data_IF_444639453419
#
_entry.id   IF_444639453419
#
_cell.length_a   1.000
_cell.length_b   1.000
_cell.length_c   1.000
_cell.angle_alpha   90.00
_cell.angle_beta   90.00
_cell.angle_gamma   90.00
#
_symmetry.space_group_name_H-M   'P 1'
#
loop_
_entity.id
_entity.type
_entity.pdbx_description
1 polymer ?
#
# COMPACT_ATOMS: atom_id res chain seq x y z
N UNK A 1 61.57 -23.99 42.15
CA UNK A 1 60.33 -25.15 42.27
C UNK A 1 59.53 -24.51 42.11
N UNK A 2 58.98 -23.29 40.64
CA UNK A 2 57.87 -23.35 40.37
C UNK A 2 57.28 -24.06 39.22
N UNK A 3 55.64 -24.21 40.11
CA UNK A 3 54.74 -25.05 39.32
C UNK A 3 53.25 -24.03 38.61
N UNK A 4 53.73 -24.84 37.19
CA UNK A 4 52.74 -24.01 36.36
C UNK A 4 51.57 -25.26 36.25
N UNK A 5 50.44 -23.95 36.46
CA UNK A 5 49.16 -24.52 36.32
C UNK A 5 48.39 -24.06 35.11
N UNK A 6 48.15 -25.84 34.52
CA UNK A 6 47.50 -24.94 33.28
C UNK A 6 45.92 -25.19 33.57
N UNK A 7 45.44 -24.15 33.02
CA UNK A 7 43.87 -24.32 32.79
C UNK A 7 42.99 -24.38 31.64
N UNK A 8 42.36 -25.28 31.30
CA UNK A 8 41.55 -25.58 30.11
C UNK A 8 40.98 -24.62 29.57
N UNK A 9 40.81 -24.41 28.43
CA UNK A 9 40.29 -23.56 27.13
C UNK A 9 38.87 -24.58 26.98
N UNK A 10 37.58 -23.70 27.87
CA UNK A 10 36.44 -24.55 27.18
C UNK A 10 35.80 -23.70 25.76
N UNK A 11 35.65 -24.45 24.70
CA UNK A 11 35.45 -23.57 23.79
C UNK A 11 33.51 -23.83 23.70
N UNK A 12 33.06 -22.62 23.83
CA UNK A 12 31.71 -23.02 24.19
C UNK A 12 31.68 -22.05 22.66
N UNK A 13 30.49 -23.60 22.10
CA UNK A 13 29.76 -23.69 20.72
C UNK A 13 28.73 -22.64 21.29
N UNK A 14 28.29 -21.11 20.53
CA UNK A 14 27.62 -20.63 19.93
C UNK A 14 26.60 -20.85 19.24
N UNK A 15 25.42 -21.82 19.72
CA UNK A 15 24.67 -21.72 18.93
C UNK A 15 23.65 -20.68 18.40
N UNK A 16 23.30 -20.39 17.09
CA UNK A 16 22.60 -19.19 16.63
C UNK A 16 21.37 -19.71 16.75
N UNK A 17 20.58 -19.78 17.67
CA UNK A 17 19.27 -20.15 17.28
C UNK A 17 18.97 -19.12 16.03
N UNK A 18 18.26 -19.39 15.04
CA UNK A 18 17.49 -18.91 14.24
C UNK A 18 15.71 -18.11 14.73
N UNK A 19 15.68 -17.41 15.08
CA UNK A 19 14.70 -16.81 15.29
C UNK A 19 13.97 -16.17 14.37
N UNK A 20 13.03 -17.22 13.28
CA UNK A 20 12.15 -17.45 12.47
C UNK A 20 11.07 -16.41 13.01
N UNK A 21 11.24 -14.65 12.96
CA UNK A 21 10.44 -14.00 12.96
C UNK A 21 8.90 -14.59 12.39
N UNK A 22 7.69 -14.93 12.95
CA UNK A 22 6.40 -15.63 13.00
C UNK A 22 6.02 -13.97 12.81
N UNK A 23 5.27 -13.32 11.46
CA UNK A 23 4.45 -11.78 11.35
C UNK A 23 3.69 -12.00 12.89
N UNK A 24 3.54 -11.32 13.63
CA UNK A 24 2.83 -11.57 14.56
C UNK A 24 1.38 -10.45 13.82
N UNK A 25 0.39 -11.39 13.82
CA UNK A 25 -1.05 -11.41 13.53
C UNK A 25 -1.03 -10.12 14.45
N UNK A 26 -1.78 -8.90 14.21
CA UNK A 26 -1.86 -8.29 15.60
C UNK A 26 -3.39 -8.35 16.17
N UNK A 27 -3.50 -8.71 17.31
CA UNK A 27 -4.25 -9.20 18.50
C UNK A 27 -6.09 -9.21 17.48
N UNK A 28 -6.08 -8.12 17.22
CA UNK A 28 -6.80 -7.66 16.42
C UNK A 28 -7.50 -8.31 14.80
N UNK A 29 -6.51 -9.41 14.37
CA UNK A 29 -6.57 -10.39 13.46
C UNK A 29 -6.34 -9.64 12.19
N UNK A 30 -5.49 -8.39 12.19
CA UNK A 30 -4.68 -7.77 10.80
C UNK A 30 -3.18 -8.77 10.66
N UNK A 31 -3.19 -9.09 9.36
CA UNK A 31 -2.14 -9.67 9.28
C UNK A 31 -1.51 -8.49 8.24
N UNK A 32 0.08 -8.50 8.30
CA UNK A 32 0.77 -7.69 7.50
C UNK A 32 0.87 -8.20 6.18
N UNK A 33 1.00 -7.39 5.28
CA UNK A 33 1.11 -7.93 3.57
C UNK A 33 2.45 -7.07 3.04
N UNK A 34 3.20 -6.53 3.63
CA UNK A 34 4.42 -5.90 3.59
C UNK A 34 5.38 -5.99 4.89
N UNK A 35 6.29 -6.19 5.00
CA UNK A 35 7.43 -6.90 6.28
C UNK A 35 8.58 -5.38 6.04
N UNK A 36 8.54 -4.41 5.60
CA UNK A 36 9.42 -3.72 5.19
C UNK A 36 10.66 -4.02 4.97
N UNK A 37 11.15 -5.20 4.23
CA UNK A 37 12.29 -5.45 3.72
C UNK A 37 12.06 -6.61 2.31
N UNK A 38 11.12 -6.94 1.62
CA UNK A 38 11.25 -7.53 0.49
C UNK A 38 10.07 -7.55 -0.22
N UNK A 39 10.03 -7.29 -1.26
CA UNK A 39 8.83 -7.16 -2.15
C UNK A 39 8.17 -8.77 -2.50
N UNK A 40 8.58 -9.86 -1.75
CA UNK A 40 7.66 -10.99 -1.87
C UNK A 40 6.37 -10.64 -2.23
N UNK A 41 5.65 -11.59 -2.98
CA UNK A 41 3.93 -11.59 -3.18
C UNK A 41 3.66 -10.33 -3.89
N UNK A 42 4.70 -9.33 -4.12
CA UNK A 42 3.96 -8.28 -4.93
C UNK A 42 4.86 -8.17 -6.44
N UNK A 43 3.92 -8.17 -7.58
CA UNK A 43 3.96 -7.78 -8.86
C UNK A 43 4.01 -6.93 -9.36
N UNK A 44 5.06 -6.47 -10.15
CA UNK A 44 5.29 -5.24 -10.35
C UNK A 44 6.67 -4.95 -11.37
N UNK A 45 6.89 -3.56 -11.92
CA UNK A 45 8.36 -3.23 -12.57
C UNK A 45 9.12 -2.55 -11.33
N UNK A 46 10.36 -3.41 -11.17
CA UNK A 46 11.60 -3.29 -10.19
C UNK A 46 12.34 -2.00 -10.27
N UNK A 47 12.08 -1.87 -11.60
CA UNK A 47 12.78 -0.48 -11.94
C UNK A 47 12.42 0.79 -11.42
N UNK A 48 10.50 0.52 -11.04
CA UNK A 48 10.14 1.84 -10.54
C UNK A 48 9.67 1.75 -9.33
N UNK A 49 9.51 0.18 -8.75
CA UNK A 49 9.11 -0.10 -7.36
C UNK A 49 10.26 -0.43 -6.41
N UNK A 50 10.80 0.42 -5.53
CA UNK A 50 11.82 -0.26 -4.51
C UNK A 50 11.60 -0.13 -3.41
N UNK A 51 12.10 -0.56 -2.39
CA UNK A 51 12.46 -0.51 -0.72
C UNK A 51 13.30 0.92 -0.34
N UNK A 52 12.48 1.71 0.54
CA UNK A 52 13.82 2.53 0.82
C UNK A 52 12.85 2.63 2.39
N UNK A 53 13.89 2.92 3.39
CA UNK A 53 13.81 3.30 4.86
C UNK A 53 12.44 2.30 5.12
N UNK A 54 12.16 1.33 4.77
CA UNK A 54 11.07 0.56 5.10
C UNK A 54 9.60 0.99 4.45
N UNK A 55 10.01 0.99 3.24
CA UNK A 55 8.67 1.20 3.07
C UNK A 55 8.64 1.31 1.39
N UNK A 56 7.56 1.08 0.85
CA UNK A 56 7.39 0.83 -0.28
C UNK A 56 7.29 1.90 -1.69
N UNK A 57 8.04 2.22 -2.25
CA UNK A 57 8.28 3.81 -2.59
C UNK A 57 8.12 3.44 -4.56
N UNK A 58 7.50 3.85 -5.26
CA UNK A 58 7.26 4.31 -6.01
C UNK A 58 7.31 5.28 -7.00
N UNK A 59 8.07 5.59 -8.50
CA UNK A 59 8.28 6.11 -9.23
C UNK A 59 9.60 6.52 -8.95
N UNK A 60 10.03 8.71 -8.67
CA UNK A 60 11.44 9.00 -9.13
C UNK A 60 11.53 10.75 -9.29
N UNK A 61 12.44 10.90 -7.72
CA UNK A 61 12.25 12.55 -7.84
C UNK A 61 13.30 12.71 -9.16
N UNK A 62 13.95 12.49 -9.99
CA UNK A 62 14.58 12.49 -11.23
C UNK A 62 14.45 12.69 -12.53
N UNK A 63 13.19 12.03 -12.50
CA UNK A 63 12.87 11.19 -14.29
C UNK A 63 11.55 11.26 -14.25
N UNK A 64 10.84 11.33 -15.29
CA UNK A 64 9.50 11.39 -15.71
C UNK A 64 8.94 10.81 -15.86
N UNK A 65 7.69 10.05 -14.88
CA UNK A 65 7.21 8.59 -15.08
C UNK A 65 6.10 8.55 -16.54
N UNK A 66 6.34 7.73 -17.14
CA UNK A 66 5.87 7.42 -18.73
C UNK A 66 4.41 7.14 -18.85
N UNK A 67 4.05 6.54 -17.65
CA UNK A 67 2.74 6.03 -17.55
C UNK A 67 2.11 5.57 -16.01
N UNK A 68 1.05 5.07 -15.52
CA UNK A 68 0.67 4.94 -14.36
C UNK A 68 1.68 3.37 -14.20
N UNK A 69 2.10 2.93 -12.99
CA UNK A 69 2.48 1.80 -12.51
C UNK A 69 1.66 1.23 -11.79
N UNK A 70 1.81 0.13 -11.66
CA UNK A 70 1.39 -0.44 -10.23
C UNK A 70 2.03 -2.08 -9.90
N UNK A 71 2.18 -2.01 -8.56
CA UNK A 71 2.53 -3.19 -7.64
C UNK A 71 1.67 -4.02 -7.44
N UNK A 72 1.19 -4.54 -7.59
CA UNK A 72 0.10 -5.58 -7.41
C UNK A 72 0.61 -6.57 -6.38
N UNK A 73 -0.64 -6.88 -5.11
CA UNK A 73 -0.50 -7.94 -4.65
C UNK A 73 -0.71 -9.32 -4.91
N UNK A 74 -0.22 -10.79 -4.83
CA UNK A 74 -0.88 -11.59 -5.47
C UNK A 74 -1.38 -12.13 -4.39
N UNK A 75 -2.74 -11.70 -4.36
CA UNK A 75 -4.01 -12.18 -3.34
C UNK A 75 -5.16 -11.45 -3.57
N UNK A 76 -6.03 -12.19 -4.20
CA UNK A 76 -7.87 -11.11 -3.82
C UNK A 76 -7.83 -11.47 -3.01
N UNK A 77 -9.30 -10.09 -2.94
CA UNK A 77 -9.92 -9.79 -1.65
C UNK A 77 -11.02 -9.30 -2.08
N UNK A 78 -12.30 -9.80 -1.53
CA UNK A 78 -13.50 -9.48 -1.29
C UNK A 78 -14.10 -8.36 -0.10
N UNK A 79 -14.38 -8.98 0.99
CA UNK A 79 -14.32 -8.06 2.28
C UNK A 79 -13.49 -8.32 2.83
N UNK A 80 -12.92 -6.74 3.33
CA UNK A 80 -11.79 -6.38 3.84
C UNK A 80 -11.80 -5.32 4.43
N UNK A 81 -10.67 -4.88 5.74
CA UNK A 81 -10.32 -3.74 6.11
C UNK A 81 -8.66 -3.52 5.81
N UNK A 82 -8.16 -3.06 4.97
CA UNK A 82 -7.16 -2.31 4.75
C UNK A 82 -6.44 -1.24 5.41
N UNK A 83 -5.67 -1.38 5.94
CA UNK A 83 -4.97 0.04 6.14
C UNK A 83 -3.10 0.37 6.22
N UNK A 84 -2.84 1.19 5.68
CA UNK A 84 -1.22 1.44 5.55
C UNK A 84 -1.41 3.38 5.93
N UNK A 85 -0.10 3.68 5.74
CA UNK A 85 0.23 4.61 5.83
C UNK A 85 1.04 5.33 4.14
N UNK A 86 0.43 6.37 3.64
CA UNK A 86 1.29 6.61 2.53
C UNK A 86 1.62 8.60 2.55
N UNK A 87 3.16 8.77 1.86
CA UNK A 87 3.40 10.15 1.55
C UNK A 87 3.78 10.24 -0.15
N UNK A 88 3.42 11.17 -0.12
CA UNK A 88 3.81 11.64 -1.64
C UNK A 88 4.97 12.34 -1.20
N UNK A 89 5.71 12.61 -2.27
CA UNK A 89 6.65 13.76 -2.78
C UNK A 89 7.01 14.23 -3.97
N UNK A 90 6.69 15.09 -4.52
CA UNK A 90 7.10 15.93 -5.43
C UNK A 90 5.43 17.31 -5.83
N UNK A 91 5.50 18.12 -7.09
CA UNK A 91 4.81 19.21 -6.45
C UNK A 91 3.67 18.80 -7.40
N UNK A 92 3.30 17.61 -8.28
CA UNK A 92 2.36 17.12 -9.10
C UNK A 92 2.12 15.86 -8.88
N UNK A 93 2.46 15.17 -7.71
CA UNK A 93 2.56 13.59 -7.57
C UNK A 93 1.19 13.35 -7.45
N UNK A 94 0.72 12.47 -8.49
CA UNK A 94 -0.73 11.75 -8.16
C UNK A 94 -0.11 9.97 -8.13
N UNK A 95 -0.94 9.66 -7.24
CA UNK A 95 -1.45 7.76 -6.47
C UNK A 95 -1.75 7.18 -6.33
N UNK A 96 -2.70 6.19 -5.78
CA UNK A 96 -3.63 5.51 -5.51
C UNK A 96 -3.54 4.24 -5.06
N UNK A 97 -4.50 3.79 -4.17
CA UNK A 97 -4.44 2.01 -3.97
C UNK A 97 -5.14 1.48 -4.47
N UNK A 98 -5.36 0.54 -5.36
CA UNK A 98 -6.18 -0.10 -6.05
C UNK A 98 -6.37 -1.30 -5.19
N UNK A 99 -8.62 -1.44 -5.20
CA UNK A 99 -8.64 -2.35 -4.33
C UNK A 99 -9.84 -2.90 -5.11
N UNK A 100 -10.20 -4.18 -5.08
CA UNK A 100 -11.14 -5.00 -5.99
C UNK A 100 -11.24 -4.70 -7.39
N UNK A 101 -9.54 -4.67 -7.85
CA UNK A 101 -9.50 -4.54 -9.48
C UNK A 101 -8.43 -5.40 -10.01
N UNK A 102 -8.75 -5.64 -11.81
CA UNK A 102 -7.89 -6.41 -11.86
C UNK A 102 -6.79 -6.39 -13.06
N UNK A 103 -5.54 -6.54 -13.45
CA UNK A 103 -4.88 -6.43 -14.42
C UNK A 103 -5.66 -6.52 -15.41
N UNK A 104 -5.46 -5.34 -16.42
CA UNK A 104 -5.68 -6.02 -17.89
C UNK A 104 -4.73 -6.45 -18.93
N UNK A 105 -5.08 -7.29 -19.43
CA UNK A 105 -4.10 -8.28 -20.00
C UNK A 105 -3.23 -7.81 -21.08
N UNK A 106 -2.49 -8.09 -21.17
CA UNK A 106 -0.93 -6.85 -22.20
C UNK A 106 -1.02 -6.20 -21.78
N UNK A 107 -1.70 -5.13 -20.81
CA UNK A 107 -1.66 -3.87 -20.59
C UNK A 107 -0.85 -3.03 -19.75
N UNK A 108 -0.53 -1.94 -19.73
CA UNK A 108 0.02 -1.14 -18.12
C UNK A 108 -0.96 -1.03 -17.15
N UNK A 109 -2.42 -0.87 -17.16
CA UNK A 109 -2.76 -0.25 -16.50
C UNK A 109 -3.62 -1.56 -15.55
N UNK A 110 -4.62 -1.27 -14.68
CA UNK A 110 -5.56 -2.21 -14.26
C UNK A 110 -6.94 -1.47 -13.90
N UNK A 111 -8.09 -2.08 -14.27
CA UNK A 111 -9.23 -2.07 -14.41
C UNK A 111 -10.14 -2.44 -12.53
N UNK A 112 -10.85 -1.27 -12.12
CA UNK A 112 -11.03 -1.26 -10.99
C UNK A 112 -11.35 -0.36 -10.19
N UNK A 113 -11.79 -0.10 -8.76
CA UNK A 113 -11.78 0.96 -8.11
C UNK A 113 -10.41 1.36 -7.31
N UNK A 114 -10.13 2.68 -7.60
CA UNK A 114 -8.52 3.54 -6.38
C UNK A 114 -9.38 4.03 -5.72
N UNK A 115 -8.57 3.79 -4.56
CA UNK A 115 -8.59 4.76 -3.08
C UNK A 115 -7.45 5.91 -3.80
N UNK A 116 -8.45 7.12 -4.10
CA UNK A 116 -7.65 8.31 -5.02
C UNK A 116 -6.06 9.01 -4.03
N UNK A 117 -5.10 9.29 -4.66
CA UNK A 117 -3.76 10.08 -3.98
C UNK A 117 -3.81 11.11 -4.99
N UNK A 118 -3.30 12.51 -4.33
CA UNK A 118 -2.78 13.40 -5.04
C UNK A 118 -3.80 14.73 -5.57
N UNK A 119 -3.37 15.68 -6.05
CA UNK A 119 -3.88 16.99 -6.67
C UNK A 119 -5.39 16.77 -6.84
N UNK A 120 -6.58 16.93 -6.78
CA UNK A 120 -7.98 17.19 -6.55
C UNK A 120 -8.49 16.19 -6.25
N UNK A 121 -8.03 14.83 -6.30
CA UNK A 121 -8.17 12.87 -6.09
C UNK A 121 -8.27 13.08 -4.41
N UNK A 122 -7.53 13.70 -3.54
CA UNK A 122 -7.49 12.90 -2.32
C UNK A 122 -8.57 12.64 -1.86
N UNK A 123 -8.17 10.85 -1.48
CA UNK A 123 -9.66 10.67 -0.72
C UNK A 123 -10.64 10.52 -1.26
N UNK A 124 -10.60 10.17 -2.79
CA UNK A 124 -11.52 10.00 -3.95
C UNK A 124 -11.74 8.64 -4.17
N UNK A 125 -12.98 8.07 -4.12
CA UNK A 125 -13.15 6.67 -4.85
C UNK A 125 -13.11 7.22 -6.27
N UNK A 126 -12.27 6.82 -7.49
CA UNK A 126 -12.19 6.50 -8.61
C UNK A 126 -12.38 5.67 -9.65
N UNK A 127 -13.38 4.82 -9.80
CA UNK A 127 -13.09 4.22 -11.01
C UNK A 127 -12.50 3.49 -12.59
N UNK A 128 -10.87 3.19 -11.99
CA UNK A 128 -10.11 2.86 -13.00
C UNK A 128 -10.71 2.23 -14.42
N UNK A 129 -9.89 2.75 -15.21
CA UNK A 129 -10.13 1.89 -16.77
C UNK A 129 -11.39 1.30 -17.03
N UNK A 130 -12.91 1.41 -15.83
CA UNK A 130 -13.63 0.90 -16.26
C UNK A 130 -14.86 2.30 -16.73
N UNK A 131 -14.92 3.25 -15.56
CA UNK A 131 -16.02 4.13 -15.89
C UNK A 131 -15.04 5.55 -15.68
N UNK A 132 -14.04 5.44 -15.62
CA UNK A 132 -13.58 6.49 -15.66
C UNK A 132 -13.81 7.85 -15.18
N UNK A 133 -14.26 7.40 -13.81
CA UNK A 133 -14.72 9.17 -12.90
C UNK A 133 -14.72 8.41 -11.58
N UNK A 134 -14.64 10.09 -11.04
CA UNK A 134 -14.87 10.15 -9.86
C UNK A 134 -16.42 9.18 -9.76
N UNK A 135 -16.28 8.56 -8.23
CA UNK A 135 -17.71 8.07 -7.64
C UNK A 135 -18.30 8.64 -6.45
N UNK A 136 -17.10 8.90 -5.66
CA UNK A 136 -17.75 9.55 -4.68
C UNK A 136 -16.49 10.20 -4.22
N UNK A 137 -15.97 11.47 -3.13
CA UNK A 137 -15.37 12.29 -2.27
C UNK A 137 -15.80 12.77 -1.62
N UNK A 138 -14.49 13.39 -0.92
CA UNK A 138 -14.83 14.35 0.19
C UNK A 138 -14.71 15.93 -0.06
N UNK A 139 -15.02 16.87 0.34
CA UNK A 139 -14.52 18.32 0.13
C UNK A 139 -13.06 18.37 0.99
N UNK A 140 -12.48 18.58 -0.86
CA UNK A 140 -11.24 19.05 -0.73
C UNK A 140 -10.75 19.73 0.17
N UNK A 141 -11.59 21.17 0.37
CA UNK A 141 -10.97 21.83 0.94
C UNK A 141 -10.82 22.13 2.84
N UNK A 142 -12.01 20.70 3.35
CA UNK A 142 -11.92 20.37 4.42
C UNK A 142 -10.95 19.14 4.66
N UNK A 143 -10.47 18.16 3.78
CA UNK A 143 -10.07 16.77 4.07
C UNK A 143 -8.08 17.95 3.84
N UNK A 144 -7.86 18.81 3.07
CA UNK A 144 -7.01 20.06 2.94
C UNK A 144 -6.29 20.37 4.65
N UNK A 145 -6.97 20.56 5.36
CA UNK A 145 -6.97 20.79 7.22
C UNK A 145 -6.32 19.47 7.79
N UNK A 146 -6.53 18.27 7.39
CA UNK A 146 -5.94 17.18 8.06
C UNK A 146 -4.61 16.30 7.17
N UNK A 147 -4.47 17.20 6.18
CA UNK A 147 -3.74 16.23 5.48
C UNK A 147 -2.39 17.07 5.51
N UNK A 148 -1.22 15.93 5.66
CA UNK A 148 0.10 16.46 6.53
C UNK A 148 0.80 16.61 4.94
N UNK A 149 1.02 17.51 4.68
CA UNK A 149 2.22 17.49 3.11
C UNK A 149 3.82 17.09 3.12
N UNK A 150 3.88 16.35 2.08
CA UNK A 150 4.95 15.65 2.03
C UNK A 150 5.17 14.80 3.55
N UNK A 151 4.80 14.17 4.48
CA UNK A 151 4.39 13.71 5.73
C UNK A 151 3.82 12.49 5.66
N UNK A 152 3.77 11.36 6.58
CA UNK A 152 2.79 10.29 6.89
C UNK A 152 1.65 10.48 7.03
N UNK A 153 0.58 10.08 5.93
CA UNK A 153 -0.67 10.36 6.32
C UNK A 153 -1.22 8.42 6.54
N UNK A 154 -2.36 8.50 7.27
CA UNK A 154 -2.91 7.27 7.67
C UNK A 154 -3.87 6.95 6.26
N UNK A 155 -4.43 6.00 5.75
CA UNK A 155 -5.47 5.83 5.01
C UNK A 155 -5.73 4.32 5.55
N UNK A 156 -7.36 4.11 5.87
CA UNK A 156 -7.96 3.39 5.84
C UNK A 156 -8.99 3.21 4.73
N UNK A 157 -9.31 1.78 4.80
CA UNK A 157 -10.20 1.23 3.25
C UNK A 157 -10.91 0.41 3.93
N UNK A 158 -12.28 0.22 3.95
CA UNK A 158 -13.32 -0.46 4.49
C UNK A 158 -14.09 -0.90 2.85
N UNK A 159 -14.19 -2.63 2.49
CA UNK A 159 -15.09 -2.84 1.72
C UNK A 159 -15.65 -4.33 2.32
N UNK A 160 -16.97 -3.77 2.33
CA UNK A 160 -18.04 -5.13 2.56
C UNK A 160 -19.61 -5.04 2.02
N UNK A 161 -19.41 -6.52 1.51
CA UNK A 161 -20.54 -6.78 0.38
C UNK A 161 -20.07 -5.51 -0.92
N UNK A 162 -21.29 -4.59 -1.44
CA UNK A 162 -21.69 -3.56 -2.16
C UNK A 162 -20.71 -2.21 -1.68
N UNK A 163 -20.85 -2.63 -0.37
CA UNK A 163 -20.34 -0.93 0.34
C UNK A 163 -18.65 -0.85 0.90
N UNK A 164 -18.30 0.43 0.06
CA UNK A 164 -16.71 1.00 0.16
C UNK A 164 -16.50 2.54 0.90
N UNK A 165 -15.78 1.90 2.28
CA UNK A 165 -15.70 3.30 2.80
C UNK A 165 -14.21 3.88 3.18
N UNK A 166 -14.26 4.87 3.01
CA UNK A 166 -12.73 5.17 3.03
C UNK A 166 -12.26 6.45 3.78
N UNK A 167 -11.32 6.68 4.81
CA UNK A 167 -10.51 7.27 6.07
C UNK A 167 -8.83 8.04 5.62
N UNK A 168 -8.89 9.00 5.35
CA UNK A 168 -7.75 9.56 5.59
C UNK A 168 -7.72 10.48 6.81
N UNK A 169 -6.52 9.92 7.54
CA UNK A 169 -6.61 10.51 8.91
C UNK A 169 -7.43 10.55 9.87
N UNK A 170 -8.19 9.41 9.68
CA UNK A 170 -9.79 9.58 10.85
C UNK A 170 -10.71 10.30 9.78
N UNK A 171 -10.51 11.01 8.68
CA UNK A 171 -11.74 11.62 8.26
C UNK A 171 -12.68 11.13 7.47
N UNK A 172 -13.53 10.78 7.47
CA UNK A 172 -14.41 9.64 6.23
C UNK A 172 -14.45 10.74 5.10
N UNK A 173 -13.79 10.14 4.03
CA UNK A 173 -13.74 10.70 2.81
C UNK A 173 -14.45 9.94 2.02
N UNK A 174 -15.21 9.20 2.23
CA UNK A 174 -15.80 7.98 1.36
C UNK A 174 -17.05 6.69 1.79
N UNK A 175 -17.94 7.12 1.59
CA UNK A 175 -19.15 6.37 2.14
C UNK A 175 -19.96 6.00 1.02
N UNK A 176 -19.32 5.20 0.02
CA UNK A 176 -20.36 4.20 -1.21
C UNK A 176 -20.74 3.15 -1.46
N UNK A 177 -22.06 2.90 -2.03
CA UNK A 177 -22.62 1.90 -2.17
C UNK A 177 -22.64 1.35 -3.81
N UNK A 178 -22.03 0.30 -4.02
CA UNK A 178 -22.58 0.12 -5.61
C UNK A 178 -23.49 -0.77 -5.72
N UNK A 179 -24.13 -0.15 -6.56
CA UNK A 179 -25.87 -0.80 -7.29
C UNK A 179 -25.26 -1.41 -8.30
N UNK A 180 -24.65 -1.57 -9.07
CA UNK A 180 -24.58 -2.28 -10.24
C UNK A 180 -23.54 -3.92 -9.93
N UNK A 181 -24.70 -4.56 -9.75
CA UNK A 181 -24.98 -6.13 -9.29
C UNK A 181 -23.76 -6.89 -10.31
N UNK A 182 -23.77 -6.54 -11.70
CA UNK A 182 -22.42 -7.22 -12.79
C UNK A 182 -20.84 -6.92 -11.90
N UNK A 183 -20.66 -6.04 -11.46
CA UNK A 183 -19.45 -5.68 -10.58
C UNK A 183 -18.70 -6.83 -10.11
N UNK A 184 -17.82 -7.43 -10.32
CA UNK A 184 -17.41 -8.80 -9.37
C UNK A 184 -16.74 -7.84 -8.21
N UNK A 185 -17.35 -8.18 -7.07
CA UNK A 185 -16.61 -7.73 -5.68
C UNK A 185 -15.59 -7.79 -5.14
N UNK A 186 -14.60 -8.87 -6.10
CA UNK A 186 -13.75 -10.05 -5.56
C UNK A 186 -12.46 -9.21 -6.64
N UNK A 187 -10.89 -9.04 -6.19
CA UNK A 187 -10.06 -8.86 -7.08
C UNK A 187 -8.78 -8.38 -6.03
N UNK A 188 -7.68 -7.60 -6.81
CA UNK A 188 -6.47 -7.30 -6.41
C UNK A 188 -6.06 -6.20 -5.98
N UNK A 189 -5.50 -6.08 -4.47
CA UNK A 189 -5.10 -4.71 -3.89
C UNK A 189 -3.97 -4.43 -5.05
N UNK A 190 -3.41 -3.16 -5.52
CA UNK A 190 -2.80 -2.59 -5.92
C UNK A 190 -1.89 -1.40 -5.50
N UNK A 191 -0.48 -0.84 -5.38
CA UNK A 191 0.06 0.40 -5.33
C UNK A 191 0.17 0.93 -6.68
N UNK A 192 -0.64 2.47 -6.76
CA UNK A 192 0.13 2.71 -7.98
C UNK A 192 1.10 4.09 -7.55
N UNK A 193 2.06 4.23 -8.94
CA UNK A 193 2.14 5.65 -9.14
C UNK A 193 1.70 5.95 -10.41
N UNK A 194 1.30 7.43 -10.62
CA UNK A 194 0.80 7.96 -11.50
C UNK A 194 1.79 8.49 -12.62
N UNK A 195 1.57 8.37 -14.15
CA UNK A 195 2.34 8.78 -15.01
C UNK A 195 2.21 10.55 -15.20
N UNK A 196 3.55 10.56 -14.94
CA UNK A 196 3.68 12.76 -14.72
C UNK A 196 4.68 13.01 -14.64
N UNK A 197 4.99 14.29 -14.06
CA UNK A 197 6.09 14.66 -13.77
C UNK A 197 7.28 13.99 -12.43
N UNK A 198 8.53 14.57 -12.24
CA UNK A 198 8.78 13.30 -11.44
C UNK A 198 8.27 13.57 -9.79
N UNK A 199 8.29 12.37 -9.04
CA UNK A 199 7.29 12.56 -7.89
C UNK A 199 7.84 10.89 -7.55
N UNK A 200 6.85 11.18 -5.96
CA UNK A 200 7.05 9.79 -5.63
C UNK A 200 6.16 9.43 -4.67
N UNK A 201 5.66 8.24 -4.69
CA UNK A 201 4.61 7.37 -4.00
C UNK A 201 4.98 6.87 -2.97
N UNK A 202 4.57 6.92 -1.42
CA UNK A 202 5.57 5.81 -0.37
C UNK A 202 4.66 5.22 0.39
N UNK A 203 4.54 3.94 0.59
CA UNK A 203 3.91 3.42 1.36
C UNK A 203 3.96 2.43 1.91
N UNK A 204 3.88 2.23 3.52
CA UNK A 204 4.03 1.09 4.75
C UNK A 204 3.37 1.15 5.72
N UNK A 205 3.82 0.22 6.53
CA UNK A 205 2.49 -0.47 7.74
C UNK A 205 1.53 -0.81 6.83
N UNK A 206 1.29 -1.57 6.26
CA UNK A 206 0.34 -2.40 4.78
C UNK A 206 0.16 -3.36 5.84
N UNK A 207 -1.28 -3.33 6.11
CA UNK A 207 -2.01 -4.49 6.85
C UNK A 207 -3.20 -4.57 6.82
N UNK A 208 -4.03 -6.08 6.39
CA UNK A 208 -5.62 -5.99 5.76
C UNK A 208 -5.64 -6.95 6.59
N UNK A 209 -7.19 -6.89 7.04
CA UNK A 209 -8.08 -8.13 8.02
C UNK A 209 -9.25 -8.75 6.75
N UNK A 210 -9.11 -10.19 6.90
CA UNK A 210 -10.81 -9.87 6.12
C UNK A 210 -11.77 -10.12 7.22
N UNK A 211 -13.04 -9.83 6.51
CA UNK A 211 -14.25 -9.70 6.81
C UNK A 211 -15.21 -10.22 6.82
#
# INVERSE_FOLDING_TARGET
>A
MRILILLPLTSGLFQHDGCVAVSADDENGFQNIFDGETLDHWEGDRNVFRIEDGAIVGGSLRTKIPHNFFLRYERPYSNFELRLQFKLIGTATNAGIQIRSKRIPQHHEMIGYQADLGRNYWGCLYDESRRRKVLAGPDQQELAQVLKSNAWNDYRIVCRGSQIQLWINDVQTVDYQELDDSIDPDGDIALQIHGGPPGEAWYRNIRIRKM
#
